data_IF_823086886178
#
_entry.id   IF_823086886178
#
_cell.length_a   1.000
_cell.length_b   1.000
_cell.length_c   1.000
_cell.angle_alpha   90.00
_cell.angle_beta   90.00
_cell.angle_gamma   90.00
#
_symmetry.space_group_name_H-M   'P 1'
#
loop_
_entity.id
_entity.type
_entity.pdbx_description
1 polymer ?
#
# COMPACT_ATOMS: atom_id res chain seq x y z
N UNK A 1 -1.81 -3.89 24.68
CA UNK A 1 -0.57 -3.64 23.85
C UNK A 1 -1.56 -4.00 22.38
N UNK A 2 -1.88 -3.00 21.82
CA UNK A 2 -2.55 -2.78 20.47
C UNK A 2 -2.48 -4.40 19.96
N UNK A 3 -2.92 -4.96 19.43
CA UNK A 3 -3.13 -6.12 18.52
C UNK A 3 -2.71 -6.03 17.30
N UNK A 4 -1.40 -6.60 16.57
CA UNK A 4 -0.73 -6.36 15.30
C UNK A 4 -1.67 -6.88 14.43
N UNK A 5 -2.59 -7.55 14.61
CA UNK A 5 -3.50 -7.95 13.10
C UNK A 5 -4.45 -7.00 12.91
N UNK A 6 -4.64 -5.72 13.83
CA UNK A 6 -5.87 -5.15 14.37
C UNK A 6 -4.81 -3.31 13.08
N UNK A 7 -3.42 -3.84 13.48
CA UNK A 7 -2.62 -2.66 13.00
C UNK A 7 -2.51 -2.77 11.24
N UNK A 8 -2.28 -3.72 10.80
CA UNK A 8 -1.99 -4.21 9.62
C UNK A 8 -3.65 -3.97 9.04
N UNK A 9 -4.55 -4.51 9.10
CA UNK A 9 -6.29 -3.83 8.61
C UNK A 9 -6.11 -2.59 8.63
N UNK A 10 -5.84 -1.71 10.05
CA UNK A 10 -5.65 -0.60 9.43
C UNK A 10 -5.18 0.13 8.22
N UNK A 11 -3.26 -0.53 8.26
CA UNK A 11 -2.52 0.02 6.90
C UNK A 11 -3.10 -0.24 5.84
N UNK A 12 -4.10 -1.73 5.46
CA UNK A 12 -4.20 -2.38 4.81
C UNK A 12 -5.76 -1.44 4.23
N UNK A 13 -6.85 -1.39 4.89
CA UNK A 13 -7.80 -0.92 4.50
C UNK A 13 -7.40 1.14 4.23
N UNK A 14 -6.55 1.89 4.39
CA UNK A 14 -5.98 2.61 4.17
C UNK A 14 -5.57 3.29 3.29
N UNK A 15 -4.57 2.21 2.76
CA UNK A 15 -4.21 1.73 1.39
C UNK A 15 -5.58 1.56 0.75
N UNK A 16 -5.66 0.89 0.44
CA UNK A 16 -7.18 0.75 -0.07
C UNK A 16 -8.32 2.33 -0.48
N UNK A 17 -8.86 2.76 0.31
CA UNK A 17 -9.21 4.18 0.45
C UNK A 17 -8.31 5.11 -0.15
N UNK A 18 -7.05 5.24 0.12
CA UNK A 18 -6.31 6.45 -0.49
C UNK A 18 -6.01 5.96 -2.22
N UNK A 19 -5.68 4.76 -2.26
CA UNK A 19 -5.25 4.31 -3.47
C UNK A 19 -6.78 4.40 -4.66
N UNK A 20 -7.78 4.45 -4.28
CA UNK A 20 -9.70 4.69 -4.54
C UNK A 20 -9.39 6.41 -4.91
N UNK A 21 -8.89 7.20 -3.79
CA UNK A 21 -9.01 8.54 -3.89
C UNK A 21 -8.36 9.33 -4.91
N UNK A 22 -6.77 8.71 -5.05
CA UNK A 22 -6.08 8.48 -6.24
C UNK A 22 -6.39 8.35 -7.57
N UNK A 23 -7.55 7.49 -7.64
CA UNK A 23 -8.18 6.95 -8.94
C UNK A 23 -6.93 6.19 -9.30
N UNK A 24 -6.45 5.39 -8.89
CA UNK A 24 -5.62 4.45 -9.22
C UNK A 24 -6.62 3.05 -9.62
N UNK A 25 -6.19 2.36 -10.43
CA UNK A 25 -6.88 1.62 -11.15
C UNK A 25 -7.44 0.08 -10.23
N UNK A 26 -8.51 -0.09 -10.29
CA UNK A 26 -8.63 -1.25 -9.12
C UNK A 26 -7.69 -2.71 -9.91
N UNK A 27 -7.87 -2.92 -11.04
CA UNK A 27 -7.24 -4.48 -11.61
C UNK A 27 -5.94 -3.44 -12.41
N UNK A 28 -4.96 -4.17 -13.04
CA UNK A 28 -3.76 -4.05 -13.41
C UNK A 28 -4.59 -4.11 -15.13
N UNK A 29 -4.26 -2.80 -16.14
CA UNK A 29 -4.93 -3.06 -17.31
C UNK A 29 -4.44 -4.01 -18.84
N UNK A 30 -3.05 -3.72 -17.91
CA UNK A 30 -2.58 -4.39 -19.15
C UNK A 30 -2.64 -5.99 -19.08
N UNK A 31 -3.09 -6.76 -19.84
CA UNK A 31 -3.38 -8.34 -19.64
C UNK A 31 -2.12 -8.90 -20.47
N UNK A 32 -1.49 -10.08 -20.24
CA UNK A 32 -2.47 -11.07 -18.69
C UNK A 32 -2.30 -10.74 -17.64
N UNK A 33 -3.02 -10.35 -16.86
CA UNK A 33 -2.88 -9.74 -15.41
C UNK A 33 -1.76 -10.13 -14.60
N UNK A 34 -1.62 -11.55 -14.79
CA UNK A 34 -0.71 -12.42 -13.69
C UNK A 34 0.74 -12.08 -13.89
N UNK A 35 1.05 -10.90 -15.25
CA UNK A 35 2.22 -10.87 -15.62
C UNK A 35 2.34 -9.28 -15.72
N UNK A 36 1.16 -8.88 -15.03
CA UNK A 36 1.16 -7.41 -15.30
C UNK A 36 1.80 -6.44 -14.03
N UNK A 37 3.13 -5.74 -13.53
CA UNK A 37 3.54 -4.99 -12.97
C UNK A 37 2.79 -3.81 -12.86
N UNK A 38 1.65 -3.18 -13.95
CA UNK A 38 1.20 -2.39 -13.53
C UNK A 38 0.49 -2.13 -12.54
N UNK A 39 0.74 -0.74 -11.98
CA UNK A 39 -0.08 -0.26 -10.68
C UNK A 39 -2.04 -0.31 -10.29
N UNK A 40 -2.30 -1.06 -9.21
CA UNK A 40 -3.53 -1.17 -9.21
C UNK A 40 -3.80 -1.16 -7.87
N UNK A 41 -4.87 -0.77 -7.43
CA UNK A 41 -5.20 -1.00 -5.66
C UNK A 41 -5.00 -2.08 -4.81
N UNK A 42 -5.31 -3.67 -6.53
CA UNK A 42 -4.88 -4.42 -5.56
C UNK A 42 -3.71 -5.20 -5.30
N UNK A 43 -3.16 -4.55 -6.56
CA UNK A 43 -1.16 -4.89 -6.49
C UNK A 43 -0.72 -3.38 -7.20
N UNK A 44 0.59 -3.33 -6.76
CA UNK A 44 1.37 -4.06 -5.78
C UNK A 44 0.84 -2.91 -4.20
N UNK A 45 -0.51 -1.93 -4.13
CA UNK A 45 -0.81 -0.71 -3.05
C UNK A 45 -0.67 -1.87 -1.65
N UNK A 46 -1.64 -2.57 -1.18
CA UNK A 46 -1.31 -3.26 -0.06
C UNK A 46 -0.55 -4.33 0.19
N UNK A 47 0.33 -4.81 -0.29
CA UNK A 47 1.64 -5.27 -0.41
C UNK A 47 2.62 -4.06 0.57
N UNK A 48 2.83 -3.02 -0.11
CA UNK A 48 3.57 -1.76 0.10
C UNK A 48 2.96 -1.73 1.51
N UNK A 49 2.26 -0.98 1.44
CA UNK A 49 1.37 -0.64 2.76
C UNK A 49 1.45 -1.51 4.07
N UNK A 50 1.10 -3.07 4.02
CA UNK A 50 2.01 -4.37 5.05
C UNK A 50 3.26 -3.57 5.46
N UNK A 51 4.24 -4.09 4.12
CA UNK A 51 5.25 -3.78 4.51
C UNK A 51 6.41 -2.74 5.57
N UNK A 52 5.48 -1.69 4.67
CA UNK A 52 5.98 -0.11 5.56
C UNK A 52 5.51 0.07 7.19
N UNK A 53 3.82 -0.75 7.07
CA UNK A 53 3.87 -0.83 8.56
C UNK A 53 4.62 -1.74 8.92
N UNK A 54 5.14 -2.87 8.76
CA UNK A 54 6.04 -3.90 9.79
C UNK A 54 7.25 -3.07 10.45
N UNK A 55 7.45 -2.43 8.79
CA UNK A 55 8.67 -1.31 9.17
C UNK A 55 8.49 -0.34 10.34
N UNK A 56 7.39 0.17 10.14
CA UNK A 56 7.77 1.19 11.57
C UNK A 56 7.01 0.68 12.43
N UNK A 57 6.14 -0.05 12.64
CA UNK A 57 6.21 -1.17 13.98
C UNK A 57 7.25 -1.68 14.68
N UNK A 58 7.77 -1.91 13.92
CA UNK A 58 9.30 -2.76 14.37
C UNK A 58 10.60 -1.55 14.82
N UNK A 59 10.39 -0.06 13.88
CA UNK A 59 11.30 0.81 14.60
C UNK A 59 10.62 1.17 15.49
N UNK A 60 9.46 1.88 15.55
CA UNK A 60 9.05 2.74 16.78
C UNK A 60 7.57 2.19 17.43
N UNK A 61 7.26 0.87 17.53
CA UNK A 61 6.28 0.36 18.15
C UNK A 61 4.78 0.10 17.99
N UNK A 62 4.10 -0.12 18.53
CA UNK A 62 2.49 -0.72 17.93
C UNK A 62 1.65 0.43 17.83
N UNK A 63 1.78 1.52 17.19
CA UNK A 63 0.78 2.68 16.97
C UNK A 63 -0.43 2.83 16.07
N UNK A 64 -1.28 3.22 16.33
CA UNK A 64 -2.81 3.19 14.87
C UNK A 64 -1.70 4.60 14.07
N UNK A 65 -1.46 5.68 14.39
CA UNK A 65 -1.52 6.50 13.74
C UNK A 65 -0.38 6.08 12.68
N UNK A 66 1.32 5.34 13.14
CA UNK A 66 1.84 4.70 12.18
C UNK A 66 1.29 3.79 11.00
N UNK A 67 0.14 2.95 11.24
CA UNK A 67 -0.71 2.52 10.55
C UNK A 67 -1.12 3.15 9.94
N UNK A 68 -1.84 4.18 9.73
CA UNK A 68 -2.43 5.00 8.92
C UNK A 68 -1.58 5.53 8.03
N UNK A 69 -0.49 5.98 8.54
CA UNK A 69 0.84 7.17 7.69
C UNK A 69 1.58 5.65 6.65
N UNK A 70 1.72 4.28 7.53
CA UNK A 70 2.28 3.19 6.57
C UNK A 70 1.35 2.85 5.21
N UNK A 71 -0.26 2.74 5.91
CA UNK A 71 -1.34 2.68 4.42
C UNK A 71 -1.21 3.75 3.44
N UNK A 72 -1.11 5.16 4.35
CA UNK A 72 -0.51 6.51 3.15
C UNK A 72 0.39 6.53 2.17
N UNK A 73 1.04 6.12 2.70
CA UNK A 73 2.45 5.51 1.82
C UNK A 73 2.65 4.68 0.93
N UNK A 74 2.28 3.72 1.36
CA UNK A 74 1.85 2.71 0.52
C UNK A 74 0.83 2.72 -0.76
N UNK A 75 0.17 3.98 -0.68
CA UNK A 75 -0.76 4.07 -1.70
C UNK A 75 -0.36 5.00 -2.50
N UNK A 76 0.63 5.97 -1.77
CA UNK A 76 1.17 7.14 -2.86
C UNK A 76 2.39 6.80 -3.72
N UNK A 77 2.97 5.20 -2.74
CA UNK A 77 4.32 4.64 -3.82
C UNK A 77 3.89 3.78 -4.51
N UNK A 78 2.77 2.85 -4.17
CA UNK A 78 1.95 2.63 -5.87
C UNK A 78 1.87 3.61 -7.19
N UNK A 79 1.22 4.50 -6.67
CA UNK A 79 0.72 5.41 -7.44
C UNK A 79 1.84 5.90 -8.20
N UNK A 80 2.80 6.45 -8.08
CA UNK A 80 4.44 6.90 -8.23
C UNK A 80 5.34 5.75 -8.68
N UNK A 81 5.41 4.62 -8.39
CA UNK A 81 6.00 3.84 -9.03
C UNK A 81 6.68 3.59 -10.36
N UNK A 82 6.23 4.01 -11.25
CA UNK A 82 6.86 4.68 -11.71
C UNK A 82 7.59 5.23 -12.26
N UNK A 83 7.09 6.63 -11.82
CA UNK A 83 8.31 7.72 -11.54
C UNK A 83 9.67 7.41 -10.83
N UNK A 84 9.44 6.88 -9.76
CA UNK A 84 10.61 6.75 -8.79
C UNK A 84 11.68 5.16 -9.62
N UNK A 85 10.89 4.28 -10.51
CA UNK A 85 11.38 2.99 -10.31
C UNK A 85 12.13 3.46 -12.37
N UNK A 86 11.42 4.23 -13.35
CA UNK A 86 11.73 4.61 -14.21
C UNK A 86 10.57 3.64 -15.39
N UNK A 87 10.48 3.40 -16.33
CA UNK A 87 9.64 2.98 -17.58
C UNK A 87 10.50 1.52 -17.31
N UNK A 88 9.44 0.62 -16.50
CA UNK A 88 9.57 -1.24 -17.12
C UNK A 88 8.67 -1.35 -17.85
#
# INVERSE_FOLDING_TARGET
MINIVFLYLISLITSIVVALFLKVPILPKKKPIRFSFETSIIFPTPILALGIEAILRNLFGNYIYLAFIAGLFGALLSKYAHKLFGEV
#
